data_IF_143034293222
#
_entry.id   IF_143034293222
#
_cell.length_a   1.000
_cell.length_b   1.000
_cell.length_c   1.000
_cell.angle_alpha   90.00
_cell.angle_beta   90.00
_cell.angle_gamma   90.00
#
_symmetry.space_group_name_H-M   'P 1'
#
loop_
_entity.id
_entity.type
_entity.pdbx_description
1 polymer ?
#
# COMPACT_ATOMS: atom_id res chain seq x y z
N UNK A 1 4.68 18.22 22.58
CA UNK A 1 4.40 18.38 21.28
C UNK A 1 2.81 18.65 21.12
N UNK A 2 2.53 19.67 20.51
CA UNK A 2 0.98 19.50 20.39
C UNK A 2 0.47 18.16 19.34
N UNK A 3 -0.83 17.92 19.24
CA UNK A 3 -1.34 16.41 18.04
C UNK A 3 -1.40 17.05 17.30
N UNK A 4 -0.55 18.54 16.71
CA UNK A 4 -0.88 19.03 14.95
C UNK A 4 0.60 18.93 14.60
N UNK A 5 1.69 19.25 15.63
CA UNK A 5 3.04 19.24 15.54
C UNK A 5 3.37 17.36 14.95
N UNK A 6 2.65 16.40 15.79
CA UNK A 6 3.24 15.23 15.81
C UNK A 6 2.66 14.88 14.48
N UNK A 7 1.08 14.72 14.19
CA UNK A 7 0.87 15.08 12.80
C UNK A 7 1.36 14.53 11.71
N UNK A 8 2.30 16.38 12.08
CA UNK A 8 2.76 17.04 10.80
C UNK A 8 4.17 16.43 10.24
N UNK A 9 4.94 16.03 11.12
CA UNK A 9 5.97 15.38 11.74
C UNK A 9 5.78 13.83 10.94
N UNK A 10 4.78 13.23 11.24
CA UNK A 10 4.48 12.29 10.99
C UNK A 10 4.42 11.90 9.49
N UNK A 11 3.66 12.62 8.58
CA UNK A 11 2.97 12.96 7.95
C UNK A 11 4.20 13.01 6.86
N UNK A 12 5.26 14.18 6.99
CA UNK A 12 6.24 14.74 6.54
C UNK A 12 7.89 13.46 6.21
N UNK A 13 7.59 12.82 7.51
CA UNK A 13 8.26 11.14 7.35
C UNK A 13 8.01 9.99 5.97
N UNK A 14 6.39 10.36 6.19
CA UNK A 14 5.54 9.35 4.97
C UNK A 14 5.92 9.92 4.05
N UNK A 15 6.06 11.27 3.94
CA UNK A 15 6.01 11.41 2.47
C UNK A 15 7.63 11.60 1.79
N UNK A 16 9.00 11.79 3.22
CA UNK A 16 9.80 11.45 2.53
C UNK A 16 10.56 9.78 2.50
N UNK A 17 9.75 9.10 2.89
CA UNK A 17 9.72 7.67 3.13
C UNK A 17 8.95 7.27 1.31
N UNK A 18 8.13 7.91 1.22
CA UNK A 18 7.29 7.50 -0.21
C UNK A 18 8.23 7.76 -1.33
N UNK A 19 9.04 8.96 -1.06
CA UNK A 19 9.89 10.15 -2.34
C UNK A 19 8.55 9.85 -3.48
N UNK A 20 9.84 9.71 -4.66
CA UNK A 20 9.77 9.79 -5.87
C UNK A 20 8.50 8.27 -6.49
N UNK A 21 8.55 7.43 -5.53
CA UNK A 21 7.99 5.69 -5.31
C UNK A 21 6.42 5.74 -4.99
N UNK A 22 5.63 6.53 -6.53
CA UNK A 22 4.04 6.54 -6.25
C UNK A 22 3.29 5.12 -6.11
N UNK A 23 4.62 3.93 -5.93
CA UNK A 23 3.48 2.62 -6.21
C UNK A 23 4.09 1.63 -4.64
N UNK A 24 4.16 2.34 -3.97
CA UNK A 24 4.60 2.00 -2.19
C UNK A 24 3.37 1.93 -1.94
N UNK A 25 2.70 0.61 -1.29
CA UNK A 25 1.34 0.12 -0.31
C UNK A 25 1.36 0.78 0.64
N UNK A 26 0.33 1.43 1.33
CA UNK A 26 0.15 1.62 2.79
C UNK A 26 0.73 1.09 3.79
N UNK A 27 0.56 -0.14 3.68
CA UNK A 27 1.13 -1.30 4.80
C UNK A 27 2.46 -0.71 4.88
N UNK A 28 3.10 -0.72 3.86
CA UNK A 28 4.73 -0.20 4.04
C UNK A 28 5.29 1.13 4.42
N UNK A 29 4.30 1.85 4.50
CA UNK A 29 4.22 3.67 4.98
C UNK A 29 4.46 2.95 6.61
N UNK A 30 3.01 2.60 6.82
CA UNK A 30 2.69 1.91 8.60
C UNK A 30 3.59 1.34 8.77
N UNK A 31 4.33 0.30 8.22
CA UNK A 31 4.94 -0.54 9.30
C UNK A 31 6.46 0.59 9.35
N UNK A 32 6.65 1.22 8.28
CA UNK A 32 7.56 2.37 8.37
C UNK A 32 7.50 3.29 9.56
N UNK A 33 6.64 3.90 9.75
CA UNK A 33 6.35 4.55 10.77
C UNK A 33 6.27 4.45 12.19
N UNK A 34 5.92 3.26 12.12
CA UNK A 34 5.44 2.15 13.70
C UNK A 34 6.83 2.08 13.86
N UNK A 35 7.62 1.17 13.03
CA UNK A 35 9.05 1.05 13.31
C UNK A 35 10.01 2.12 13.70
N UNK A 36 9.21 3.03 13.56
CA UNK A 36 10.21 4.50 14.28
C UNK A 36 9.51 5.23 15.55
N UNK A 37 8.54 4.89 16.11
CA UNK A 37 7.74 4.81 17.22
C UNK A 37 7.01 5.98 16.81
N UNK A 38 6.55 6.18 15.88
CA UNK A 38 4.95 6.87 16.18
C UNK A 38 4.03 6.50 16.60
N UNK A 39 3.04 7.30 17.08
CA UNK A 39 1.99 6.90 17.85
C UNK A 39 1.14 6.03 16.48
N UNK A 40 0.72 4.81 17.21
CA UNK A 40 -0.65 4.29 15.76
C UNK A 40 -1.59 4.76 15.82
N UNK A 41 -2.43 5.72 16.59
CA UNK A 41 -2.91 6.47 16.11
C UNK A 41 -3.36 7.18 14.99
N UNK A 42 -2.25 8.45 15.15
CA UNK A 42 -1.26 9.47 13.96
C UNK A 42 -0.71 8.39 13.33
N UNK A 43 0.24 7.69 13.17
CA UNK A 43 -0.15 6.66 11.89
C UNK A 43 -1.18 6.53 10.83
N UNK A 44 -2.31 6.15 11.66
CA UNK A 44 -3.55 5.74 10.95
C UNK A 44 -4.42 7.12 10.59
N UNK A 45 -4.29 8.01 10.91
CA UNK A 45 -4.83 9.42 10.26
C UNK A 45 -3.76 10.21 9.07
N UNK A 46 -2.35 9.95 9.01
CA UNK A 46 -1.69 9.94 8.17
C UNK A 46 -2.00 9.39 7.18
N UNK A 47 -1.76 8.12 7.26
CA UNK A 47 -2.11 6.75 6.16
C UNK A 47 -3.56 7.47 5.17
N UNK A 48 -4.83 7.51 6.21
CA UNK A 48 -5.89 7.84 5.59
C UNK A 48 -5.87 9.27 5.22
N UNK A 49 -5.47 10.15 5.27
CA UNK A 49 -4.99 11.98 4.67
C UNK A 49 -4.30 11.46 3.77
N UNK A 50 -2.96 10.84 3.51
CA UNK A 50 -2.04 10.64 2.18
C UNK A 50 -3.06 9.74 1.21
N UNK A 51 -4.02 8.79 1.66
CA UNK A 51 -4.84 7.90 0.95
C UNK A 51 -6.14 8.95 0.50
N UNK A 52 -6.60 10.22 0.97
CA UNK A 52 -7.62 10.78 0.79
C UNK A 52 -7.16 11.54 -0.50
N UNK A 53 -5.89 12.40 -0.66
CA UNK A 53 -5.32 12.87 -1.95
C UNK A 53 -4.38 12.44 -2.62
N UNK A 54 -4.42 10.97 -2.94
CA UNK A 54 -4.24 10.38 -3.81
C UNK A 54 -2.50 9.71 -3.30
N UNK A 55 -2.11 10.39 -2.61
CA UNK A 55 -0.52 10.02 -2.35
C UNK A 55 0.12 8.80 -2.05
N UNK A 56 -1.02 8.03 -1.56
CA UNK A 56 -1.02 6.88 -1.49
C UNK A 56 -2.07 5.85 -1.87
N UNK A 57 -2.03 4.89 -2.66
CA UNK A 57 -2.75 4.24 -3.43
C UNK A 57 -2.55 2.69 -3.59
N UNK A 58 -2.85 1.77 -3.01
CA UNK A 58 -2.86 0.52 -2.49
C UNK A 58 -2.90 -0.15 -3.85
N UNK A 59 -4.47 0.58 -4.60
CA UNK A 59 -4.65 -0.56 -6.50
C UNK A 59 -3.44 -0.55 -7.26
N UNK A 60 -2.69 1.01 -7.35
CA UNK A 60 -1.69 1.67 -8.08
C UNK A 60 -0.73 0.34 -7.88
N UNK A 61 -0.28 -0.02 -6.18
CA UNK A 61 0.82 -0.40 -5.67
C UNK A 61 0.54 -2.10 -6.04
N UNK A 62 -0.82 -2.38 -6.33
CA UNK A 62 -1.35 -3.53 -6.44
C UNK A 62 -0.78 -4.22 -8.23
N UNK A 63 -1.38 -3.14 -9.00
CA UNK A 63 -1.32 -3.45 -10.28
C UNK A 63 0.04 -3.31 -10.68
N UNK A 64 0.95 -2.25 -10.13
CA UNK A 64 2.78 -2.45 -10.57
C UNK A 64 3.51 -3.33 -10.05
N UNK A 65 2.71 -3.93 -8.78
CA UNK A 65 3.20 -5.64 -8.47
C UNK A 65 2.83 -6.90 -9.49
N UNK A 66 1.21 -6.22 -9.95
CA UNK A 66 0.84 -7.47 -10.64
C UNK A 66 1.30 -8.04 -12.35
N UNK A 67 1.86 -6.47 -12.72
CA UNK A 67 2.54 -6.58 -14.14
C UNK A 67 4.16 -7.32 -13.69
N UNK A 68 4.38 -7.82 -13.35
CA UNK A 68 5.94 -9.03 -12.65
C UNK A 68 5.40 -10.49 -13.28
N UNK A 69 4.15 -10.24 -12.79
CA UNK A 69 3.55 -11.74 -13.11
C UNK A 69 2.48 -11.82 -14.04
N UNK A 70 2.63 -11.32 -15.51
CA UNK A 70 2.39 -11.91 -16.23
C UNK A 70 2.48 -12.99 -17.30
N UNK A 71 1.86 -13.78 -18.30
CA UNK A 71 1.98 -14.47 -19.30
C UNK A 71 2.95 -15.84 -18.60
N UNK A 72 4.00 -16.40 -18.89
CA UNK A 72 4.66 -17.56 -18.06
C UNK A 72 4.51 -17.71 -17.00
N UNK A 73 4.32 -16.13 -16.49
CA UNK A 73 4.91 -15.76 -14.71
C UNK A 73 3.80 -16.11 -14.26
N UNK A 74 2.18 -16.01 -15.09
CA UNK A 74 0.85 -15.88 -14.22
C UNK A 74 1.35 -17.11 -12.82
N UNK A 75 0.49 -16.52 -12.16
CA UNK A 75 0.37 -16.97 -10.39
C UNK A 75 -1.21 -17.11 -10.15
N UNK A 76 -1.63 -18.35 -9.26
CA UNK A 76 -3.37 -18.59 -9.40
C UNK A 76 -3.32 -17.27 -8.07
N UNK A 77 -4.83 -16.73 -7.72
CA UNK A 77 -5.56 -15.82 -7.03
C UNK A 77 -4.44 -15.68 -5.84
N UNK A 78 -4.80 -16.91 -5.34
CA UNK A 78 -4.17 -17.22 -4.03
C UNK A 78 -2.97 -17.18 -3.97
N UNK A 79 -1.85 -17.34 -4.99
CA UNK A 79 -0.51 -16.80 -4.75
C UNK A 79 -0.51 -15.64 -4.55
N UNK A 80 -1.19 -15.14 -5.53
CA UNK A 80 -1.16 -13.33 -5.67
C UNK A 80 -1.54 -12.27 -5.15
N UNK A 81 -2.89 -13.08 -3.84
CA UNK A 81 -3.06 -12.63 -2.82
C UNK A 81 -1.96 -12.35 -1.38
N UNK A 82 -0.96 -13.36 -1.70
CA UNK A 82 -0.03 -13.48 -0.98
C UNK A 82 0.82 -12.56 -1.29
N UNK A 83 1.77 -12.37 -2.57
CA UNK A 83 2.60 -11.56 -2.75
C UNK A 83 1.78 -9.75 -2.94
N UNK A 84 0.84 -9.77 -3.15
CA UNK A 84 0.17 -8.15 -2.56
C UNK A 84 0.47 -8.09 -1.05
N UNK A 85 0.13 -9.05 -0.19
CA UNK A 85 0.07 -8.71 0.98
C UNK A 85 1.20 -8.55 1.67
N UNK A 86 2.40 -9.27 1.01
CA UNK A 86 4.01 -9.48 1.28
C UNK A 86 4.36 -8.00 0.89
N UNK A 87 3.65 -7.55 -0.36
CA UNK A 87 4.07 -5.97 -0.75
C UNK A 87 3.56 -5.20 -0.07
N UNK A 88 2.56 -5.27 0.74
CA UNK A 88 1.64 -4.25 2.14
C UNK A 88 0.87 -4.05 1.71
N UNK A 89 0.00 -4.42 0.34
CA UNK A 89 -1.37 -4.19 0.49
C UNK A 89 -2.26 -4.33 1.25
N UNK A 90 -3.17 -3.19 1.50
CA UNK A 90 -4.22 -3.86 2.49
C UNK A 90 -5.19 -4.75 1.32
N UNK A 91 -5.40 -5.48 2.87
CA UNK A 91 -6.30 -6.61 2.35
C UNK A 91 -7.53 -7.14 1.51
N UNK A 92 -8.69 -5.61 2.02
CA UNK A 92 -9.63 -5.50 0.76
C UNK A 92 -9.13 -5.38 -0.50
N UNK A 93 -8.17 -4.56 -1.11
CA UNK A 93 -7.43 -4.44 -2.51
C UNK A 93 -6.68 -5.49 -2.75
N UNK A 94 -6.20 -6.39 -1.86
CA UNK A 94 -5.12 -7.09 -2.51
C UNK A 94 -6.32 -8.53 -2.97
N UNK A 95 -7.42 -8.51 -2.18
CA UNK A 95 -8.42 -9.49 -2.68
C UNK A 95 -9.19 -9.27 -3.86
N UNK A 96 -9.35 -8.03 -4.17
CA UNK A 96 -9.92 -7.90 -5.36
C UNK A 96 -9.12 -7.42 -6.36
N UNK A 97 -8.29 -7.26 -6.24
CA UNK A 97 -7.29 -7.07 -7.59
C UNK A 97 -6.83 -8.76 -7.89
N UNK A 98 -6.29 -9.50 -7.05
CA UNK A 98 -6.09 -10.98 -7.28
C UNK A 98 -7.23 -11.30 -7.86
N UNK A 99 -8.85 -11.18 -7.76
CA UNK A 99 -10.01 -11.88 -8.36
C UNK A 99 -9.93 -11.52 -9.79
N UNK A 100 -9.56 -9.59 -10.32
CA UNK A 100 -9.91 -9.95 -11.31
C UNK A 100 -8.76 -9.71 -12.27
N UNK A 101 -7.85 -10.00 -11.50
CA UNK A 101 -6.48 -10.67 -12.73
C UNK A 101 -7.01 -12.01 -13.28
N UNK A 102 -7.84 -13.05 -12.34
CA UNK A 102 -8.08 -14.28 -13.58
C UNK A 102 -9.42 -14.37 -13.92
N UNK A 103 -10.36 -13.14 -14.01
CA UNK A 103 -11.49 -12.85 -14.85
C UNK A 103 -11.45 -12.21 -16.49
N UNK A 104 -10.46 -11.83 -16.16
CA UNK A 104 -9.65 -11.34 -17.08
C UNK A 104 -9.04 -12.41 -17.95
N UNK A 105 -8.52 -13.36 -18.01
CA UNK A 105 -8.06 -14.83 -18.75
C UNK A 105 -8.97 -15.64 -19.14
N UNK A 106 -10.56 -15.72 -18.31
CA UNK A 106 -11.45 -16.53 -18.65
C UNK A 106 -12.66 -15.84 -19.95
N UNK A 107 -12.28 -14.93 -20.73
CA UNK A 107 -12.43 -14.06 -21.71
C UNK A 107 -11.74 -14.27 -22.66
#
# INVERSE_FOLDING_TARGET
MSLNQEFEECRERAVLFLGLNYNKASGRVRNKLLQENYDPDIVEAVIDYLKEIDYINDERAAQSVARRYTGKRLRSQKAMLYVFREAGVEDGVAKRVAADLLADEDS
#
